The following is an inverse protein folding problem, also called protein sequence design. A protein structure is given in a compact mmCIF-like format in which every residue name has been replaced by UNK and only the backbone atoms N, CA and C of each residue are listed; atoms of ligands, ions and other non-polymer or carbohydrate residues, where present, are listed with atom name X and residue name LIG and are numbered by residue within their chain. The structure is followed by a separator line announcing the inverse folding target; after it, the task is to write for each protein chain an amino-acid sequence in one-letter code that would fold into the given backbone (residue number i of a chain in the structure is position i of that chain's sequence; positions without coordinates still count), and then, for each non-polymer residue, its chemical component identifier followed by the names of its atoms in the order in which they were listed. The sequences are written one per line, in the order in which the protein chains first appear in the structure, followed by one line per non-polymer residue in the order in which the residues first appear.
data_IF_538535209221
#
_entry.id   IF_538535209221
#
_cell.length_a   1.000
_cell.length_b   1.000
_cell.length_c   1.000
_cell.angle_alpha   90.00
_cell.angle_beta   90.00
_cell.angle_gamma   90.00
#
_symmetry.space_group_name_H-M   'P 1'
#
loop_
_entity.id
_entity.type
_entity.pdbx_description
1 polymer ?
#
# COMPACT_ATOMS: atom_id res chain seq x y z
N UNK A 1 -5.89 -15.89 15.25
CA UNK A 1 -5.71 -16.42 14.05
C UNK A 1 -6.30 -16.04 12.81
N UNK A 2 -7.02 -15.37 13.05
CA UNK A 2 -7.95 -14.84 11.68
C UNK A 2 -7.70 -13.48 10.83
N UNK A 3 -6.39 -12.74 11.38
CA UNK A 3 -5.66 -11.59 10.57
C UNK A 3 -4.93 -11.85 9.68
N UNK A 4 -5.06 -12.76 8.85
CA UNK A 4 -4.44 -13.27 7.30
C UNK A 4 -5.18 -12.75 6.15
N UNK A 5 -6.38 -13.70 6.19
CA UNK A 5 -7.13 -13.93 5.25
C UNK A 5 -8.41 -12.80 5.00
N UNK A 6 -8.15 -12.09 4.43
CA UNK A 6 -9.34 -11.04 3.60
C UNK A 6 -9.46 -10.25 4.55
N UNK A 7 -7.61 -10.20 4.93
CA UNK A 7 -7.62 -8.27 5.96
C UNK A 7 -6.64 -7.69 4.96
N UNK A 8 -6.86 -6.19 5.04
CA UNK A 8 -8.64 -5.76 5.20
C UNK A 8 -9.68 -6.00 4.79
N UNK A 9 -10.86 -6.05 5.30
CA UNK A 9 -12.07 -6.23 4.84
C UNK A 9 -12.16 -5.80 3.54
N UNK A 10 -11.45 -4.48 2.93
CA UNK A 10 -12.15 -3.76 1.98
C UNK A 10 -11.15 -4.28 0.49
N UNK A 11 -10.75 -5.58 0.78
CA UNK A 11 -10.69 -6.76 -0.08
C UNK A 11 -11.41 -7.55 -0.60
N UNK A 12 -12.15 -7.52 -0.11
CA UNK A 12 -13.34 -8.01 -0.74
C UNK A 12 -14.60 -7.14 -1.53
N UNK A 13 -14.70 -6.00 -1.10
CA UNK A 13 -15.24 -4.76 -1.40
C UNK A 13 -14.23 -4.82 -2.98
N UNK A 14 -13.16 -5.21 -3.13
CA UNK A 14 -12.92 -4.87 -4.40
C UNK A 14 -12.69 -6.14 -5.33
N UNK A 15 -12.88 -7.11 -4.54
CA UNK A 15 -13.47 -8.72 -5.28
C UNK A 15 -14.99 -8.65 -5.62
N UNK A 16 -15.70 -7.54 -4.69
CA UNK A 16 -17.13 -7.82 -5.41
C UNK A 16 -17.57 -6.92 -6.84
N UNK A 17 -16.18 -6.04 -6.91
CA UNK A 17 -16.41 -5.08 -8.74
C UNK A 17 -16.14 -6.56 -9.79
N UNK A 18 -15.51 -7.59 -8.86
CA UNK A 18 -15.18 -8.60 -10.47
C UNK A 18 -15.61 -10.02 -9.67
N UNK A 19 -17.02 -10.15 -10.05
CA UNK A 19 -17.27 -11.68 -9.86
C UNK A 19 -16.79 -12.34 -10.75
N UNK A 20 -16.72 -13.14 -10.12
CA UNK A 20 -15.91 -14.53 -10.48
C UNK A 20 -16.95 -15.40 -12.03
N UNK A 21 -17.82 -15.56 -11.52
CA UNK A 21 -19.03 -15.95 -12.25
C UNK A 21 -19.84 -14.88 -13.93
N UNK A 22 -19.29 -13.51 -13.55
CA UNK A 22 -19.75 -13.00 -14.21
C UNK A 22 -19.49 -13.37 -15.97
N UNK A 23 -19.99 -13.59 -17.11
CA UNK A 23 -19.95 -13.52 -18.09
C UNK A 23 -18.77 -12.80 -18.54
N UNK A 24 -17.82 -13.40 -19.55
CA UNK A 24 -16.98 -12.39 -20.04
C UNK A 24 -15.80 -11.50 -18.53
N UNK A 25 -15.82 -11.61 -17.57
CA UNK A 25 -15.09 -11.16 -16.24
C UNK A 25 -13.65 -11.41 -17.12
N UNK A 26 -12.61 -10.28 -16.98
CA UNK A 26 -11.66 -10.13 -17.29
C UNK A 26 -11.17 -9.77 -16.37
N UNK A 27 -11.11 -9.40 -15.07
CA UNK A 27 -10.17 -9.32 -13.96
C UNK A 27 -10.83 -10.32 -12.93
N UNK A 28 -9.64 -10.59 -12.13
CA UNK A 28 -9.51 -11.16 -10.45
C UNK A 28 -8.63 -10.63 -9.35
N UNK A 29 -9.35 -10.53 -8.83
CA UNK A 29 -8.43 -9.97 -7.27
C UNK A 29 -8.16 -11.48 -6.65
N UNK A 30 -6.80 -11.08 -6.63
CA UNK A 30 -6.38 -12.53 -5.52
C UNK A 30 -5.53 -11.68 -4.68
N UNK A 31 -5.09 -12.63 -3.14
CA UNK A 31 -4.77 -12.12 -2.19
C UNK A 31 -3.78 -13.60 -2.18
N UNK A 32 -2.14 -13.17 -2.27
CA UNK A 32 -0.84 -13.95 -1.87
C UNK A 32 -0.84 -13.98 -0.47
N UNK A 33 -0.66 -14.86 -0.19
CA UNK A 33 -0.01 -15.15 1.38
C UNK A 33 1.76 -15.18 1.55
N UNK A 34 2.41 -14.38 2.01
CA UNK A 34 3.59 -14.09 1.96
C UNK A 34 4.10 -14.92 3.31
N UNK A 35 5.40 -15.16 3.53
CA UNK A 35 6.02 -15.72 4.62
C UNK A 35 5.94 -14.54 5.60
N UNK A 36 5.87 -12.74 5.37
CA UNK A 36 5.73 -12.03 6.28
C UNK A 36 3.94 -12.11 6.47
N UNK A 37 3.60 -12.58 6.29
CA UNK A 37 1.90 -12.47 6.63
C UNK A 37 2.02 -13.15 7.52
N UNK A 38 0.82 -13.37 8.47
CA UNK A 38 0.40 -14.14 9.53
C UNK A 38 0.70 -13.41 10.93
N UNK A 39 1.07 -11.73 10.88
CA UNK A 39 2.11 -11.00 11.86
C UNK A 39 3.25 -11.85 11.66
N UNK A 40 4.15 -12.08 10.98
CA UNK A 40 5.10 -12.26 10.47
C UNK A 40 5.91 -11.42 10.15
N UNK A 41 5.23 -10.27 9.77
CA UNK A 41 5.89 -9.25 8.80
C UNK A 41 7.80 -8.82 9.77
N UNK A 42 7.50 -8.73 10.77
CA UNK A 42 8.61 -8.42 11.93
C UNK A 42 9.72 -9.60 11.44
N UNK A 43 9.51 -10.71 11.01
CA UNK A 43 10.54 -11.33 11.20
C UNK A 43 11.51 -12.13 9.77
N UNK A 44 10.89 -10.98 8.62
CA UNK A 44 11.45 -10.98 7.18
C UNK A 44 11.73 -9.85 6.74
N UNK A 45 12.30 -9.39 6.03
CA UNK A 45 12.56 -7.93 5.35
C UNK A 45 11.71 -8.12 3.66
N UNK A 46 12.08 -7.08 3.17
CA UNK A 46 11.28 -6.75 2.10
C UNK A 46 11.67 -7.09 0.55
N UNK A 47 13.01 -7.75 0.75
CA UNK A 47 14.09 -8.47 -0.20
C UNK A 47 13.05 -9.77 -0.50
N UNK A 48 13.13 -10.71 0.41
CA UNK A 48 12.09 -11.53 0.55
C UNK A 48 10.48 -11.58 0.33
N UNK A 49 10.20 -10.15 0.62
CA UNK A 49 8.52 -10.30 -0.20
C UNK A 49 8.25 -10.45 -1.29
N UNK A 50 10.09 -9.47 -1.84
CA UNK A 50 9.75 -8.97 -3.03
C UNK A 50 9.68 -10.87 -4.54
N UNK A 51 10.73 -11.30 -3.41
CA UNK A 51 10.90 -12.82 -4.30
C UNK A 51 10.08 -13.66 -3.82
N UNK A 52 9.22 -13.23 -2.80
CA UNK A 52 7.54 -14.49 -3.16
C UNK A 52 6.42 -13.46 -4.11
N UNK A 53 6.17 -12.33 -4.08
CA UNK A 53 5.42 -11.65 -5.24
C UNK A 53 6.15 -12.01 -6.08
N UNK A 54 7.13 -12.28 -6.83
CA UNK A 54 7.50 -12.55 -7.93
C UNK A 54 7.16 -13.72 -8.25
N UNK A 55 7.75 -15.09 -7.56
CA UNK A 55 7.17 -16.13 -7.19
C UNK A 55 5.58 -16.81 -7.60
N UNK A 56 4.70 -15.47 -6.57
CA UNK A 56 3.61 -15.62 -7.32
C UNK A 56 2.99 -14.90 -8.49
N UNK A 57 3.53 -14.13 -8.98
CA UNK A 57 3.42 -13.75 -10.53
C UNK A 57 3.54 -14.92 -11.43
N UNK A 58 4.53 -15.42 -11.09
CA UNK A 58 5.11 -16.85 -12.19
C UNK A 58 4.06 -18.12 -11.97
N UNK A 59 3.49 -17.89 -10.67
CA UNK A 59 2.58 -19.33 -10.43
C UNK A 59 1.54 -18.76 -11.48
N UNK A 60 0.82 -17.71 -11.03
CA UNK A 60 -0.52 -16.98 -11.74
C UNK A 60 -0.27 -17.02 -13.18
N UNK A 61 0.74 -16.85 -13.68
CA UNK A 61 0.83 -16.63 -15.11
C UNK A 61 1.17 -18.50 -15.33
N UNK A 62 1.38 -19.26 -15.44
CA UNK A 62 2.02 -20.76 -15.21
C UNK A 62 1.03 -21.71 -15.21
N UNK A 63 0.21 -21.44 -13.97
CA UNK A 63 -0.49 -22.22 -13.15
C UNK A 63 -2.10 -21.61 -13.33
N UNK A 64 -2.82 -20.81 -13.42
CA UNK A 64 -3.76 -19.83 -13.24
C UNK A 64 -4.03 -19.53 -14.66
N UNK A 65 -3.40 -18.45 -15.01
CA UNK A 65 -4.08 -17.68 -16.39
C UNK A 65 -3.34 -18.47 -17.82
N UNK A 66 -2.60 -19.72 -17.37
CA UNK A 66 -1.65 -20.25 -18.67
C UNK A 66 -1.01 -19.35 -19.85
N UNK A 67 -0.77 -18.14 -19.33
CA UNK A 67 -0.48 -17.04 -20.26
C UNK A 67 0.87 -16.36 -19.34
N UNK A 68 1.88 -16.34 -19.94
CA UNK A 68 3.03 -15.69 -19.61
C UNK A 68 2.93 -13.62 -20.18
N UNK A 69 1.66 -13.45 -21.10
CA UNK A 69 1.50 -12.16 -20.97
C UNK A 69 0.51 -11.54 -20.31
N UNK A 70 0.02 -12.51 -19.69
CA UNK A 70 -1.58 -11.77 -18.89
C UNK A 70 -1.41 -10.71 -17.60
N UNK A 71 -1.66 -9.67 -18.35
CA UNK A 71 -0.90 -8.13 -16.94
C UNK A 71 -1.73 -8.45 -15.84
N UNK A 72 -0.67 -7.98 -15.03
CA UNK A 72 -0.74 -8.17 -13.36
C UNK A 72 -0.47 -6.23 -13.39
N UNK A 73 -1.64 -5.87 -12.51
CA UNK A 73 -1.30 -4.79 -11.15
C UNK A 73 -1.26 -5.16 -9.80
N UNK A 74 -0.20 -4.89 -9.40
CA UNK A 74 0.00 -5.29 -7.95
C UNK A 74 -0.40 -3.81 -6.65
N UNK A 75 -1.55 -4.30 -6.13
CA UNK A 75 -1.79 -4.04 -5.08
C UNK A 75 -1.27 -3.93 -3.28
N UNK A 76 -0.37 -2.67 -2.86
CA UNK A 76 -0.10 -3.17 -1.43
C UNK A 76 -0.93 -1.63 -0.57
N UNK A 77 -1.30 -2.16 0.70
CA UNK A 77 -1.60 -1.45 1.63
C UNK A 77 -1.15 -1.27 3.14
N UNK A 78 -0.81 -0.56 3.62
CA UNK A 78 -0.67 -0.12 4.88
C UNK A 78 1.27 -0.41 4.29
N UNK A 79 1.75 -1.47 5.47
CA UNK A 79 3.17 -1.99 5.39
C UNK A 79 3.28 -2.47 3.77
N UNK A 80 2.37 -3.37 3.30
CA UNK A 80 2.39 -4.02 1.96
C UNK A 80 2.62 -2.66 0.75
N UNK A 81 2.63 -1.49 1.25
CA UNK A 81 3.12 -0.31 0.37
C UNK A 81 4.35 -0.46 0.09
N UNK A 82 5.63 -0.42 1.15
CA UNK A 82 6.65 -0.89 1.59
C UNK A 82 7.31 -2.10 0.29
N UNK A 83 6.52 -3.04 0.30
CA UNK A 83 6.92 -4.20 -0.68
C UNK A 83 6.72 -3.76 -1.82
N UNK A 84 5.62 -2.94 -2.55
CA UNK A 84 5.36 -2.56 -3.89
C UNK A 84 6.02 -1.69 -4.68
N UNK A 85 6.37 -0.57 -3.07
CA UNK A 85 7.86 0.21 -3.55
C UNK A 85 9.37 -0.02 -3.89
N UNK A 86 9.09 -1.44 -2.85
CA UNK A 86 10.63 -2.05 -2.70
C UNK A 86 10.78 -3.13 -4.23
N UNK A 87 9.56 -3.73 -4.85
CA UNK A 87 9.53 -3.86 -6.00
C UNK A 87 9.74 -2.75 -6.94
N UNK A 88 9.52 -1.52 -7.04
CA UNK A 88 9.56 -1.20 -8.25
C UNK A 88 10.97 -0.42 -7.90
N UNK A 89 11.85 -0.10 -6.60
CA UNK A 89 12.37 0.35 -6.94
C UNK A 89 14.41 -0.19 -6.24
N UNK A 90 13.69 -1.50 -5.67
CA UNK A 90 15.09 -2.07 -5.65
C UNK A 90 15.66 -2.97 -6.43
N UNK A 91 17.28 -3.34 -6.65
CA UNK A 91 18.07 -3.74 -7.90
C UNK A 91 17.52 -5.35 -7.75
N UNK A 92 17.29 -5.56 -9.15
CA UNK A 92 16.99 -6.90 -9.36
C UNK A 92 16.15 -7.40 -10.57
N UNK A 93 16.37 -8.54 -11.25
CA UNK A 93 15.14 -8.74 -12.05
C UNK A 93 13.75 -9.40 -11.38
N UNK A 94 12.93 -8.59 -11.95
CA UNK A 94 11.14 -9.30 -11.51
C UNK A 94 10.71 -9.83 -12.57
N UNK A 95 9.56 -10.30 -12.35
CA UNK A 95 8.28 -10.31 -13.74
C UNK A 95 7.74 -9.08 -13.85
N UNK A 96 7.34 -9.22 -15.11
CA UNK A 96 6.69 -7.88 -15.93
C UNK A 96 5.30 -7.84 -14.70
N UNK A 97 5.24 -6.44 -14.81
CA UNK A 97 3.58 -6.03 -14.09
C UNK A 97 3.33 -4.85 -14.91
N UNK A 98 2.35 -4.97 -14.95
CA UNK A 98 0.94 -3.27 -15.70
C UNK A 98 1.18 -2.29 -15.27
N UNK A 99 0.92 -2.61 -14.27
CA UNK A 99 1.12 -1.51 -13.00
C UNK A 99 0.67 -1.84 -11.53
N UNK A 100 0.75 -0.09 -11.03
CA UNK A 100 1.38 -0.44 -9.05
C UNK A 100 0.57 0.45 -8.75
N UNK A 101 -0.18 0.00 -7.71
CA UNK A 101 -1.52 0.67 -6.66
C UNK A 101 -0.71 0.77 -5.29
N UNK A 102 -0.98 1.80 -4.77
CA UNK A 102 -0.32 2.04 -3.36
C UNK A 102 -1.35 2.81 -2.41
N UNK A 103 -2.07 1.89 -1.63
CA UNK A 103 -2.95 2.23 -0.67
C UNK A 103 -2.68 2.87 0.69
N UNK A 104 -2.60 3.75 1.74
CA UNK A 104 -2.71 4.41 2.92
C UNK A 104 -1.09 4.18 3.02
N UNK A 105 -0.13 4.72 1.91
CA UNK A 105 1.40 4.26 2.41
C UNK A 105 1.27 5.20 3.34
N UNK A 106 2.48 4.93 4.76
CA UNK A 106 2.56 5.49 5.77
C UNK A 106 4.04 5.19 6.34
N UNK A 107 4.41 6.23 6.96
CA UNK A 107 5.81 5.72 7.56
C UNK A 107 5.57 5.36 9.02
N UNK A 108 5.53 4.08 9.03
CA UNK A 108 6.26 3.24 10.39
C UNK A 108 6.91 4.50 11.40
N UNK A 109 8.18 5.13 10.82
CA UNK A 109 8.85 5.98 11.31
C UNK A 109 8.43 6.73 11.84
N UNK A 110 8.15 7.95 10.95
CA UNK A 110 6.89 9.09 11.94
C UNK A 110 5.76 8.43 12.88
N UNK A 111 4.99 7.36 12.67
CA UNK A 111 4.23 6.84 13.81
C UNK A 111 5.08 6.60 15.11
N UNK A 112 5.53 5.90 14.65
CA UNK A 112 6.34 5.43 16.45
C UNK A 112 6.86 6.54 16.96
N UNK A 113 7.59 7.77 16.18
CA UNK A 113 8.04 8.57 16.30
C UNK A 113 6.91 9.93 17.13
N UNK A 114 5.47 9.77 16.54
CA UNK A 114 4.63 10.42 17.40
C UNK A 114 3.75 9.55 18.42
N UNK A 115 4.13 8.50 18.21
CA UNK A 115 3.69 7.50 19.75
C UNK A 115 4.51 7.67 20.58
N UNK A 116 6.17 7.50 20.55
CA UNK A 116 7.32 8.05 21.68
C UNK A 116 7.02 9.35 22.14
N UNK A 117 7.07 10.19 21.14
CA UNK A 117 6.75 11.46 21.85
C UNK A 117 5.64 12.33 22.70
N UNK A 118 4.28 11.34 22.69
CA UNK A 118 3.18 11.34 23.36
C UNK A 118 3.10 10.37 24.69
N UNK A 119 4.00 9.26 24.63
CA UNK A 119 3.55 8.42 25.57
C UNK A 119 4.91 7.89 26.45
N UNK A 120 5.32 8.37 27.16
CA UNK A 120 6.41 8.46 28.30
C UNK A 120 6.86 6.08 28.18
N UNK A 121 5.58 6.05 28.09
CA UNK A 121 5.88 4.25 28.29
C UNK A 121 6.56 3.67 27.15
N UNK A 122 6.00 4.04 25.78
CA UNK A 122 6.59 4.02 24.94
C UNK A 122 7.71 4.48 24.11
N UNK A 123 8.18 5.41 24.80
CA UNK A 123 9.55 5.71 24.67
C UNK A 123 10.42 5.52 25.61
N UNK A 124 10.15 4.84 26.81
CA UNK A 124 11.04 3.91 27.52
C UNK A 124 11.37 2.43 26.97
N UNK A 125 10.30 1.76 26.27
CA UNK A 125 10.44 0.49 25.42
C UNK A 125 11.06 0.76 23.89
N UNK A 126 11.41 2.13 23.32
CA UNK A 126 11.90 2.27 22.42
C UNK A 126 13.24 2.42 22.77
N UNK A 127 13.55 2.91 23.72
CA UNK A 127 15.08 3.03 23.78
C UNK A 127 15.57 2.14 24.32
N UNK A 128 15.17 1.07 25.03
CA UNK A 128 15.54 -0.29 25.32
C UNK A 128 15.57 -1.36 24.33
N UNK A 129 14.60 -1.07 23.52
CA UNK A 129 14.91 -1.97 22.51
C UNK A 129 16.44 -1.28 21.73
N UNK A 130 16.44 0.11 21.39
CA UNK A 130 17.22 0.55 20.46
C UNK A 130 18.33 -0.32 20.99
N UNK A 131 18.76 -0.02 22.30
CA UNK A 131 19.80 -0.15 23.58
C UNK A 131 20.01 -2.03 23.11
N UNK A 132 19.26 -2.91 23.10
CA UNK A 132 19.29 -4.41 22.79
C UNK A 132 19.95 -4.31 21.51
N UNK A 133 19.17 -3.79 20.50
CA UNK A 133 19.88 -3.73 18.75
C UNK A 133 21.49 -3.22 18.62
N UNK A 134 22.01 -2.05 19.24
CA UNK A 134 22.93 -1.36 19.57
C UNK A 134 24.20 -2.62 20.16
N UNK A 135 23.82 -3.43 20.92
CA UNK A 135 24.85 -4.45 21.59
C UNK A 135 24.57 -5.91 20.66
N UNK A 136 23.42 -6.09 20.39
CA UNK A 136 23.59 -7.19 19.43
C UNK A 136 24.46 -7.03 17.94
N UNK A 137 25.47 -7.36 17.59
CA UNK A 137 26.07 -8.07 16.88
C UNK A 137 25.14 -8.15 15.47
N UNK A 138 26.21 -7.67 14.44
CA UNK A 138 25.51 -7.40 12.93
C UNK A 138 25.03 -8.83 12.52
N UNK A 139 25.44 -9.54 12.83
CA UNK A 139 25.63 -10.87 12.22
C UNK A 139 24.22 -12.18 12.76
N UNK A 140 23.74 -11.31 14.19
CA UNK A 140 22.99 -11.72 14.90
C UNK A 140 21.70 -10.89 14.52
N UNK A 141 21.38 -9.78 14.06
CA UNK A 141 20.22 -8.75 13.72
C UNK A 141 18.95 -9.90 13.22
N UNK A 142 19.18 -10.29 12.15
CA UNK A 142 18.25 -11.33 11.92
C UNK A 142 17.65 -12.32 11.90
N UNK A 143 18.55 -12.90 13.74
CA UNK A 143 18.01 -13.94 14.06
C UNK A 143 17.43 -13.67 15.71
N UNK A 144 17.97 -12.57 16.01
CA UNK A 144 17.61 -12.46 17.53
C UNK A 144 16.08 -11.42 17.74
N UNK A 145 15.48 -11.98 18.25
CA UNK A 145 13.78 -11.60 18.50
C UNK A 145 14.08 -10.27 19.39
N UNK A 146 13.67 -9.17 19.36
CA UNK A 146 13.56 -8.11 20.55
C UNK A 146 12.14 -8.67 21.22
N UNK A 147 12.85 -8.70 22.56
CA UNK A 147 11.27 -8.73 23.50
C UNK A 147 10.17 -8.50 23.04
N UNK A 148 9.03 -8.85 22.72
CA UNK A 148 7.75 -8.28 22.79
C UNK A 148 6.77 -7.54 23.56
N UNK A 149 7.34 -7.29 24.75
CA UNK A 149 6.93 -6.44 25.75
C UNK A 149 7.17 -4.67 25.79
N UNK A 150 8.69 -4.73 24.71
CA UNK A 150 8.60 -3.77 24.51
C UNK A 150 8.62 -3.46 22.97
N UNK A 151 8.09 -3.96 22.24
CA UNK A 151 7.95 -3.73 20.80
C UNK A 151 6.27 -3.54 20.59
N UNK A 152 5.65 -4.41 21.11
CA UNK A 152 4.03 -4.49 21.32
C UNK A 152 3.20 -3.16 21.00
N UNK A 153 3.76 -1.88 21.99
CA UNK A 153 3.44 -0.74 21.90
C UNK A 153 3.46 0.03 20.96
N UNK A 154 4.54 -0.16 20.20
CA UNK A 154 5.34 0.54 19.19
C UNK A 154 4.68 0.18 17.79
N UNK A 155 4.57 -0.81 17.81
CA UNK A 155 4.37 -1.59 16.12
C UNK A 155 2.92 -2.76 16.50
N UNK A 156 2.78 -2.83 17.51
CA UNK A 156 1.62 -3.95 17.86
C UNK A 156 2.68 -5.16 18.07
N UNK A 157 1.68 -6.56 17.85
CA UNK A 157 1.90 -7.71 19.01
C UNK A 157 2.80 -9.02 17.84
N UNK A 158 3.43 -8.48 17.18
CA UNK A 158 4.35 -9.57 15.96
C UNK A 158 5.50 -9.33 16.35
N UNK A 159 6.35 -10.59 16.53
CA UNK A 159 7.76 -10.58 16.72
C UNK A 159 8.41 -9.90 16.45
N UNK A 160 9.15 -9.25 16.20
CA UNK A 160 10.55 -8.35 15.46
C UNK A 160 11.80 -8.96 15.48
N UNK A 161 12.46 -8.72 14.81
CA UNK A 161 13.69 -9.33 14.77
C UNK A 161 14.76 -7.68 14.86
N UNK A 162 15.51 -7.67 15.50
CA UNK A 162 16.34 -6.29 15.41
C UNK A 162 16.63 -5.96 14.56
N UNK A 163 16.67 -6.86 13.07
CA UNK A 163 17.30 -6.16 11.98
C UNK A 163 15.62 -5.41 11.21
N UNK A 164 14.86 -6.25 11.65
CA UNK A 164 13.13 -4.94 11.18
C UNK A 164 13.13 -4.02 11.58
N UNK A 165 13.30 -4.10 13.46
CA UNK A 165 12.92 -3.36 14.14
C UNK A 165 14.08 -1.99 13.92
N UNK A 166 15.00 -2.38 13.71
CA UNK A 166 16.14 -1.09 12.89
C UNK A 166 15.59 -0.49 11.45
N UNK A 167 15.11 -1.23 10.60
CA UNK A 167 14.44 -0.94 9.26
C UNK A 167 13.00 0.11 9.64
N UNK A 168 12.24 -0.73 10.64
CA UNK A 168 11.08 0.30 10.98
C UNK A 168 11.42 1.74 11.03
N UNK A 169 12.19 1.62 12.39
CA UNK A 169 12.44 2.95 13.06
C UNK A 169 13.65 3.58 12.26
N UNK A 170 14.17 3.47 11.17
CA UNK A 170 15.09 4.00 10.58
C UNK A 170 15.96 5.57 11.59
N UNK A 171 16.76 4.82 12.41
CA UNK A 171 16.93 5.90 13.87
C UNK A 171 18.33 7.34 12.90
N UNK A 172 19.13 6.91 11.59
CA UNK A 172 19.31 7.66 10.91
C UNK A 172 19.27 8.36 9.98
N UNK A 173 17.85 8.31 9.76
CA UNK A 173 16.65 9.07 8.64
C UNK A 173 16.42 11.01 9.47
N UNK A 174 16.53 11.81 8.54
CA UNK A 174 16.36 11.30 7.35
C UNK A 174 17.64 11.37 6.64
N UNK A 175 18.91 11.40 7.26
CA UNK A 175 19.92 11.32 6.93
C UNK A 175 20.41 10.16 6.04
N UNK A 176 20.19 9.19 6.46
CA UNK A 176 20.53 7.42 5.88
C UNK A 176 19.20 6.74 6.15
N UNK A 177 17.99 6.46 5.69
CA UNK A 177 16.57 6.48 5.81
C UNK A 177 16.84 4.99 5.57
N UNK A 178 16.66 3.79 6.48
CA UNK A 178 16.54 2.32 5.84
C UNK A 178 15.47 1.55 5.13
N UNK A 179 15.61 0.38 5.24
CA UNK A 179 14.83 0.02 4.19
C UNK A 179 13.40 0.18 3.54
N UNK A 180 12.91 0.09 4.72
CA UNK A 180 11.27 0.77 5.32
C UNK A 180 10.71 1.74 5.01
N UNK A 181 12.12 2.64 4.93
CA UNK A 181 11.74 4.60 5.33
C UNK A 181 11.42 5.13 3.72
N UNK A 182 10.66 4.45 3.06
CA UNK A 182 9.82 5.33 1.66
C UNK A 182 9.36 6.55 2.00
N UNK A 183 8.38 6.34 2.98
CA UNK A 183 7.50 7.78 3.01
C UNK A 183 7.31 8.75 4.21
N UNK A 184 8.59 8.91 4.95
CA UNK A 184 8.96 9.40 5.85
C UNK A 184 8.70 10.95 5.36
N UNK A 185 8.21 12.28 6.04
CA UNK A 185 7.84 13.40 5.45
C UNK A 185 9.08 14.65 5.37
N UNK A 186 9.83 14.07 6.03
CA UNK A 186 11.50 15.23 6.03
C UNK A 186 12.58 14.59 5.49
N UNK A 187 12.04 13.37 4.59
CA UNK A 187 13.06 12.80 3.99
C UNK A 187 13.35 13.85 2.55
N UNK A 188 14.29 13.81 2.18
CA UNK A 188 15.30 14.83 1.16
C UNK A 188 14.81 14.42 -0.35
N UNK A 189 14.40 15.48 -1.49
CA UNK A 189 13.43 14.93 -2.43
C UNK A 189 14.84 14.31 -3.34
N UNK A 190 16.17 14.25 -3.49
CA UNK A 190 17.50 13.73 -3.55
C UNK A 190 16.91 12.03 -3.22
N UNK A 191 15.93 12.06 -2.34
CA UNK A 191 16.13 10.24 -1.99
C UNK A 191 14.59 10.09 -2.14
N UNK A 192 13.26 10.90 -2.59
CA UNK A 192 12.60 10.55 -3.58
C UNK A 192 13.00 10.17 -4.64
N UNK A 193 13.64 11.08 -5.22
CA UNK A 193 14.09 10.67 -6.65
C UNK A 193 15.07 9.51 -7.26
N UNK A 194 15.86 8.97 -5.80
CA UNK A 194 16.31 8.04 -5.60
C UNK A 194 15.66 6.31 -5.45
N UNK A 195 14.35 6.99 -5.37
CA UNK A 195 13.26 5.95 -5.00
C UNK A 195 11.68 6.05 -6.30
N UNK A 196 11.25 7.16 -5.85
CA UNK A 196 10.36 7.49 -7.04
C UNK A 196 10.48 7.83 -7.83
N UNK A 197 11.43 7.98 -8.32
CA UNK A 197 11.59 8.46 -9.49
C UNK A 197 13.02 7.92 -9.91
N UNK A 198 12.99 6.61 -9.91
CA UNK A 198 13.66 5.66 -10.83
C UNK A 198 12.42 4.66 -11.55
N UNK A 199 11.03 4.81 -11.35
CA UNK A 199 9.62 4.43 -12.12
C UNK A 199 9.60 4.40 -13.21
N UNK A 200 10.54 5.69 -13.85
CA UNK A 200 10.28 5.78 -15.02
C UNK A 200 11.33 4.71 -15.81
N UNK A 201 12.48 4.47 -15.07
CA UNK A 201 13.26 3.77 -16.40
C UNK A 201 13.27 2.21 -15.52
N UNK A 202 12.12 1.48 -15.29
CA UNK A 202 11.81 0.21 -14.71
C UNK A 202 11.64 -0.69 -16.14
N UNK A 203 12.08 -1.24 -16.64
CA UNK A 203 11.91 -2.13 -17.84
C UNK A 203 10.48 -3.02 -17.43
N UNK A 204 10.27 -3.78 -16.41
CA UNK A 204 9.28 -4.50 -16.03
C UNK A 204 8.19 -3.99 -15.68
N UNK A 205 8.00 -2.60 -15.29
CA UNK A 205 6.70 -2.17 -15.37
C UNK A 205 6.45 -0.88 -16.87
N UNK A 206 5.17 -2.11 -17.27
CA UNK A 206 4.93 -2.10 -18.35
C UNK A 206 3.41 -1.53 -19.00
N UNK A 207 2.91 -1.04 -18.92
CA UNK A 207 1.36 -0.71 -19.14
C UNK A 207 1.10 -1.71 -20.45
N UNK A 208 -0.27 -2.13 -20.67
CA UNK A 208 -0.88 -2.71 -21.89
C UNK A 208 -1.24 -2.59 -22.66
N UNK A 209 -1.56 -1.02 -22.72
CA UNK A 209 -1.84 -0.25 -23.40
C UNK A 209 -1.03 0.43 -24.35
N UNK A 210 -0.82 0.50 -25.60
CA UNK A 210 0.12 1.26 -26.23
C UNK A 210 0.44 2.30 -26.14
N UNK A 211 1.68 3.48 -26.06
CA UNK A 211 1.30 4.87 -25.55
C UNK A 211 1.20 5.34 -24.49
N UNK A 212 0.85 4.30 -23.49
CA UNK A 212 0.49 4.91 -22.10
C UNK A 212 1.89 4.73 -20.91
N UNK A 213 1.99 6.09 -20.71
CA UNK A 213 3.31 6.30 -19.75
C UNK A 213 3.15 5.38 -18.23
N UNK A 214 4.22 4.92 -18.26
CA UNK A 214 4.18 3.77 -16.78
C UNK A 214 3.53 4.83 -15.79
N UNK A 215 2.58 3.99 -14.98
CA UNK A 215 1.75 4.90 -14.04
C UNK A 215 1.66 4.13 -12.83
N UNK A 216 1.88 4.96 -11.36
CA UNK A 216 1.20 4.35 -10.11
C UNK A 216 0.00 5.34 -10.29
N UNK A 217 -0.80 4.61 -9.18
CA UNK A 217 -1.97 4.93 -8.20
C UNK A 217 -1.39 5.08 -6.86
N UNK A 218 -1.49 6.29 -6.49
CA UNK A 218 -1.49 6.41 -4.63
C UNK A 218 -2.12 7.06 -4.28
N UNK A 219 -3.06 6.33 -3.60
CA UNK A 219 -4.47 6.38 -2.44
C UNK A 219 -4.20 6.90 -0.95
N UNK A 220 -3.69 7.92 -0.62
CA UNK A 220 -3.78 8.29 0.96
C UNK A 220 -4.95 8.29 1.52
N UNK A 221 -4.94 7.95 2.37
CA UNK A 221 -6.17 8.01 3.39
C UNK A 221 -6.68 9.50 4.50
N UNK A 222 -7.29 10.12 4.01
CA UNK A 222 -7.58 11.44 4.36
C UNK A 222 -7.62 11.59 6.32
N UNK A 223 -8.26 10.23 6.65
CA UNK A 223 -9.15 10.32 8.05
C UNK A 223 -7.80 9.41 8.72
N UNK A 224 -6.56 8.93 8.19
CA UNK A 224 -5.35 8.40 8.59
C UNK A 224 -5.23 8.62 9.86
N UNK A 225 -5.26 7.74 11.12
CA UNK A 225 -4.92 8.19 12.57
C UNK A 225 -3.07 7.51 12.74
N UNK A 226 -2.90 6.91 11.61
CA UNK A 226 -1.44 6.93 11.63
C UNK A 226 -0.62 7.45 11.13
N UNK A 227 -0.68 8.39 10.44
CA UNK A 227 0.05 9.82 10.26
C UNK A 227 -0.03 10.77 10.89
N UNK A 228 1.07 11.37 11.51
CA UNK A 228 1.19 12.13 12.56
C UNK A 228 0.55 13.19 12.19
N UNK A 229 -0.52 14.42 12.80
CA UNK A 229 -1.54 15.11 12.40
C UNK A 229 -0.59 16.48 12.09
N UNK A 230 0.47 16.83 12.90
CA UNK A 230 1.40 18.00 11.66
C UNK A 230 1.62 17.87 10.34
N UNK A 231 1.39 16.14 9.75
CA UNK A 231 2.06 15.95 8.37
C UNK A 231 1.20 17.09 7.28
N UNK A 232 1.31 17.82 6.75
CA UNK A 232 0.14 17.89 4.85
C UNK A 232 0.41 16.84 4.13
N UNK A 233 -0.83 16.36 4.18
CA UNK A 233 -0.50 14.62 3.22
C UNK A 233 -0.35 15.42 1.61
N UNK A 234 -1.17 16.86 1.18
CA UNK A 234 -1.67 16.93 0.16
C UNK A 234 -0.23 17.51 -0.62
N UNK A 235 1.36 18.06 0.87
CA UNK A 235 1.82 18.02 0.03
C UNK A 235 3.77 17.59 0.39
N UNK A 236 3.21 16.74 0.94
CA UNK A 236 3.97 14.71 0.83
C UNK A 236 3.25 14.39 -0.51
N UNK A 237 2.40 13.93 -0.67
CA UNK A 237 1.72 13.29 -2.04
C UNK A 237 2.46 14.27 -3.25
N UNK A 238 2.13 15.57 -3.25
CA UNK A 238 3.20 16.55 -4.25
C UNK A 238 4.16 16.70 -4.39
N UNK A 239 5.23 16.27 -3.30
CA UNK A 239 6.25 15.58 -3.40
C UNK A 239 6.80 14.41 -3.93
N UNK A 240 6.24 13.26 -3.99
CA UNK A 240 6.22 11.96 -4.39
C UNK A 240 5.88 12.10 -5.59
N UNK A 241 4.77 12.94 -6.63
CA UNK A 241 4.61 13.74 -7.86
C UNK A 241 5.85 13.94 -8.47
N UNK A 242 6.14 14.82 -7.90
CA UNK A 242 7.52 15.76 -8.28
C UNK A 242 8.35 14.56 -8.90
N UNK A 243 8.63 13.58 -7.87
CA UNK A 243 10.19 12.75 -7.99
C UNK A 243 9.18 11.72 -8.81
N UNK A 244 8.28 11.46 -9.12
CA UNK A 244 7.51 10.37 -10.13
C UNK A 244 8.12 10.92 -11.58
N UNK A 245 7.47 12.03 -11.93
CA UNK A 245 7.06 12.96 -12.92
C UNK A 245 8.73 13.49 -13.40
N UNK A 246 9.71 13.27 -12.60
CA UNK A 246 10.59 13.70 -12.84
C UNK A 246 11.80 13.70 -14.28
N UNK A 247 11.81 12.80 -14.48
CA UNK A 247 12.37 12.31 -15.36
C UNK A 247 11.61 11.71 -17.17
N UNK A 248 10.23 12.45 -17.20
CA UNK A 248 9.22 12.46 -17.95
C UNK A 248 8.81 11.07 -18.35
N UNK A 249 8.96 9.81 -18.17
CA UNK A 249 9.07 8.39 -17.87
C UNK A 249 7.96 7.61 -17.55
N UNK A 250 7.43 8.35 -16.34
CA UNK A 250 6.28 7.86 -15.62
C UNK A 250 5.68 8.93 -14.98
N UNK A 251 4.21 8.72 -14.63
CA UNK A 251 3.45 9.57 -14.17
C UNK A 251 3.10 9.34 -12.57
N UNK A 252 2.13 10.21 -11.56
CA UNK A 252 1.46 9.54 -10.82
C UNK A 252 0.19 9.55 -11.75
N UNK A 253 -0.73 8.43 -11.33
CA UNK A 253 -1.72 8.10 -12.13
C UNK A 253 -2.84 9.59 -11.37
N UNK A 254 -3.56 10.00 -12.54
CA UNK A 254 -4.23 11.72 -12.37
C UNK A 254 -5.69 11.10 -11.13
N UNK A 255 -5.80 9.49 -10.86
CA UNK A 255 -6.94 9.14 -9.82
C UNK A 255 -6.64 9.43 -8.38
N UNK A 256 -4.90 9.77 -8.66
CA UNK A 256 -4.27 9.58 -7.03
C UNK A 256 -5.31 10.94 -6.19
N UNK A 257 -4.88 10.08 -4.83
CA UNK A 257 -6.22 11.61 -4.50
C UNK A 257 -5.61 11.29 -3.07
N UNK A 258 -5.59 12.38 -1.70
CA UNK A 258 -5.86 11.77 -0.68
C UNK A 258 -7.51 11.59 -0.30
N UNK A 259 -7.98 10.68 -0.19
CA UNK A 259 -9.10 9.94 -0.06
C UNK A 259 -9.85 10.36 1.49
N UNK A 260 -10.88 11.22 1.13
CA UNK A 260 -11.67 11.76 2.05
C UNK A 260 -12.18 11.13 3.21
N UNK A 261 -12.16 11.50 4.69
CA UNK A 261 -13.13 10.33 5.41
C UNK A 261 -12.18 9.32 5.47
N UNK A 262 -11.52 8.47 4.85
CA UNK A 262 -10.98 7.25 4.97
C UNK A 262 -9.84 7.23 6.06
N UNK A 263 -10.37 5.99 6.76
CA UNK A 263 -9.35 5.56 7.81
C UNK A 263 -8.16 4.48 7.22
N UNK A 264 -7.25 4.41 7.80
CA UNK A 264 -5.85 3.76 7.42
C UNK A 264 -6.35 2.71 6.82
N UNK A 265 -7.35 1.26 7.11
CA UNK A 265 -7.62 0.28 6.29
C UNK A 265 -8.80 0.98 5.65
N UNK A 266 -9.45 1.64 5.83
CA UNK A 266 -10.44 2.55 4.91
C UNK A 266 -11.94 1.83 5.10
N UNK A 267 -11.98 1.12 6.73
CA UNK A 267 -13.06 0.89 7.17
C UNK A 267 -14.10 1.93 7.69
N UNK A 268 -15.33 1.32 8.19
CA UNK A 268 -16.35 2.52 8.96
C UNK A 268 -17.32 2.22 8.31
N UNK A 269 -18.56 2.64 9.33
CA UNK A 269 -19.92 2.46 8.60
C UNK A 269 -20.38 3.97 8.18
N UNK A 270 -20.21 4.58 8.80
CA UNK A 270 -20.29 6.01 8.56
C UNK A 270 -20.82 6.29 7.00
N UNK A 271 -21.71 7.31 6.71
CA UNK A 271 -22.10 7.79 5.88
C UNK A 271 -20.84 7.83 4.40
N UNK A 272 -19.55 8.67 5.64
CA UNK A 272 -18.42 9.54 4.62
C UNK A 272 -17.57 8.19 4.73
N UNK A 273 -17.40 7.25 5.55
CA UNK A 273 -16.41 6.43 5.28
C UNK A 273 -17.02 5.34 4.51
N UNK A 274 -17.94 5.26 4.35
CA UNK A 274 -18.47 3.94 3.03
C UNK A 274 -18.76 5.01 2.19
N UNK A 275 -18.85 6.26 1.32
CA UNK A 275 -18.12 6.76 0.60
C UNK A 275 -16.44 6.77 -0.10
N UNK A 276 -15.93 7.36 1.25
CA UNK A 276 -14.55 6.96 0.75
C UNK A 276 -14.12 5.08 0.51
N UNK A 277 -14.86 4.21 0.73
CA UNK A 277 -14.19 2.91 0.48
C UNK A 277 -15.00 2.35 -0.90
N UNK A 278 -16.77 2.95 -0.78
CA UNK A 278 -17.16 1.67 -1.71
C UNK A 278 -17.41 2.98 -3.08
N UNK A 279 -17.27 4.05 -3.12
CA UNK A 279 -17.06 5.46 -4.09
C UNK A 279 -16.11 5.78 -4.70
N UNK A 280 -15.10 6.42 -3.37
CA UNK A 280 -14.14 7.44 -4.28
C UNK A 280 -12.62 6.40 -4.69
N UNK A 281 -12.32 5.47 -3.81
CA UNK A 281 -11.73 4.90 -3.63
C UNK A 281 -11.67 3.78 -5.00
N UNK A 282 -12.83 2.99 -5.00
CA UNK A 282 -12.88 1.96 -5.97
C UNK A 282 -12.92 2.42 -7.09
N UNK A 283 -13.42 3.64 -7.40
CA UNK A 283 -13.54 4.44 -8.66
C UNK A 283 -12.34 5.09 -9.27
N UNK A 284 -11.57 5.37 -7.94
CA UNK A 284 -10.03 5.32 -8.22
C UNK A 284 -9.37 3.83 -9.33
N UNK A 285 -9.45 3.17 -8.17
CA UNK A 285 -9.15 1.92 -8.61
C UNK A 285 -9.52 1.25 -10.03
N UNK A 286 -10.68 1.78 -10.40
CA UNK A 286 -11.67 1.10 -11.53
C UNK A 286 -10.91 2.08 -12.74
N UNK A 287 -10.82 3.26 -12.52
CA UNK A 287 -10.30 4.03 -13.74
C UNK A 287 -9.06 3.79 -14.10
N UNK A 288 -7.91 3.89 -12.95
CA UNK A 288 -6.39 3.12 -13.27
C UNK A 288 -6.29 1.63 -13.81
N UNK A 289 -7.43 0.58 -13.96
CA UNK A 289 -7.30 -0.52 -14.33
C UNK A 289 -7.46 -0.29 -15.42
N UNK A 290 -8.44 0.32 -15.87
CA UNK A 290 -9.16 1.06 -17.25
C UNK A 290 -7.49 1.52 -17.87
N UNK A 291 -7.17 2.56 -17.83
CA UNK A 291 -5.69 3.34 -18.09
C UNK A 291 -4.70 2.45 -18.29
N UNK A 292 -4.61 1.27 -17.55
CA UNK A 292 -2.67 0.77 -17.33
C UNK A 292 -3.28 -0.83 -18.80
N UNK A 293 -4.38 -0.96 -18.68
CA UNK A 293 -4.65 -2.38 -18.64
C UNK A 293 -5.68 -2.70 -19.79
N UNK A 294 -7.03 -2.19 -19.70
CA UNK A 294 -8.11 -2.03 -20.03
C UNK A 294 -9.03 -3.02 -19.63
N UNK A 295 -10.15 -3.34 -19.96
CA UNK A 295 -11.26 -3.88 -20.06
C UNK A 295 -12.68 -3.77 -18.54
N UNK A 296 -11.71 -2.79 -17.97
CA UNK A 296 -13.03 -2.20 -16.94
C UNK A 296 -13.95 -1.47 -17.74
N UNK A 297 -13.88 -0.85 -18.54
CA UNK A 297 -14.91 0.06 -19.31
C UNK A 297 -14.81 1.76 -18.82
N UNK A 298 -16.36 2.43 -18.56
CA UNK A 298 -16.42 3.50 -17.90
C UNK A 298 -17.52 3.91 -17.25
N UNK A 299 -17.61 4.80 -16.38
CA UNK A 299 -19.04 4.89 -15.68
C UNK A 299 -20.09 5.33 -17.17
N UNK A 300 -19.88 5.56 -18.06
CA UNK A 300 -20.90 5.85 -19.33
C UNK A 300 -21.50 4.86 -19.89
N UNK A 301 -20.19 3.78 -19.74
CA UNK A 301 -20.54 2.27 -20.51
C UNK A 301 -20.91 1.43 -19.04
N UNK A 302 -21.88 1.25 -18.85
CA UNK A 302 -22.31 0.22 -18.02
C UNK A 302 -21.78 -1.46 -17.53
N UNK A 303 -20.20 -1.48 -17.63
CA UNK A 303 -19.72 -2.82 -17.66
C UNK A 303 -20.02 -3.61 -15.93
N UNK A 304 -20.11 -4.68 -15.64
CA UNK A 304 -20.29 -5.05 -14.30
C UNK A 304 -19.68 -4.72 -13.12
N UNK A 305 -18.45 -3.62 -13.19
CA UNK A 305 -17.39 -3.66 -12.42
C UNK A 305 -18.55 -2.02 -12.30
N UNK A 306 -18.94 -1.44 -12.87
CA UNK A 306 -19.16 0.06 -12.64
C UNK A 306 -20.69 0.11 -12.59
N UNK A 307 -21.58 -0.95 -12.98
CA UNK A 307 -23.02 -1.28 -12.37
C UNK A 307 -22.79 -1.50 -10.93
N UNK A 308 -22.01 -2.35 -10.34
CA UNK A 308 -21.72 -2.33 -8.97
C UNK A 308 -21.58 -1.25 -8.30
N UNK A 309 -20.48 -0.61 -9.11
CA UNK A 309 -20.40 0.66 -8.34
C UNK A 309 -21.14 1.53 -8.28
N UNK A 310 -22.09 2.08 -9.29
CA UNK A 310 -22.87 2.76 -9.34
C UNK A 310 -24.36 2.69 -7.93
N UNK A 311 -24.38 1.38 -8.01
CA UNK A 311 -25.75 0.73 -7.15
C UNK A 311 -24.69 0.74 -5.61
N UNK A 312 -23.75 0.76 -5.41
CA UNK A 312 -23.37 0.97 -4.20
C UNK A 312 -23.28 2.90 -3.58
N UNK A 313 -22.90 3.25 -4.99
CA UNK A 313 -22.92 5.16 -4.96
C UNK A 313 -24.35 5.29 -4.52
N UNK A 314 -25.37 4.98 -5.46
CA UNK A 314 -26.70 5.07 -5.26
C UNK A 314 -27.49 5.08 -3.86
N UNK A 315 -27.33 4.00 -3.58
CA UNK A 315 -27.94 3.26 -1.98
C UNK A 315 -27.29 4.15 -1.03
N UNK A 316 -26.00 4.52 -0.88
CA UNK A 316 -25.28 5.56 0.26
C UNK A 316 -26.17 6.55 -0.69
N UNK A 317 -26.01 7.46 -1.46
CA UNK A 317 -27.07 8.83 -1.65
C UNK A 317 -28.01 8.65 -1.24
N UNK A 318 -28.74 7.86 -1.57
CA UNK A 318 -30.57 7.53 -0.88
C UNK A 318 -30.82 7.13 0.23
N UNK A 319 -29.39 6.99 1.04
CA UNK A 319 -29.05 6.56 2.83
C UNK A 319 -29.44 8.85 3.17
N UNK A 320 -27.83 9.14 3.02
CA UNK A 320 -28.01 10.55 3.26
C UNK A 320 -29.28 11.33 2.95
N UNK A 321 -30.30 11.16 1.72
CA UNK A 321 -31.55 11.80 1.62
C UNK A 321 -32.65 11.56 2.90
N UNK A 322 -32.56 10.94 3.67
CA UNK A 322 -33.04 9.91 4.64
C UNK A 322 -32.98 10.68 6.40
N UNK A 323 -31.89 11.68 6.21
CA UNK A 323 -31.90 12.23 7.53
C UNK A 323 -33.37 13.05 7.98
N UNK A 324 -34.35 13.27 7.36
CA UNK A 324 -35.42 13.72 8.20
C UNK A 324 -36.39 12.46 8.71
N UNK A 325 -36.31 10.61 8.58
CA UNK A 325 -37.66 10.58 9.67
C UNK A 325 -37.17 10.34 10.18
N UNK A 326 -38.09 10.90 11.47
CA UNK A 326 -38.06 10.83 13.06
C UNK A 326 -38.94 9.66 13.18
N UNK A 327 -37.90 8.49 13.67
CA UNK A 327 -39.00 7.09 14.00
C UNK A 327 -39.62 7.68 15.32
#
# INVERSE_FOLDING_TARGET
MYDNFRNPGYTDDLAALFPRDAPDQQWRVMHVQLSSAGRSFGLFDLDRDVKEISAAITYIRESITQSSLTPIVIMGFSTGCQDVTHYLCSPGSRPRISGAIIQAPVSDREAILDEINTNPSAKAAYDDALSIARVTSAEKHRTTILPTNLTKHLIGPAPLTVSRFLSLVSPDSPAHPAMDDYFSSDLSDQRYLDTFGRIGSLDFLQPSKPDTPKSILILESGSDASVPSHIDKDRLVARWKTAIESAGRARMSPHSMVVPNAAHDISGDSIECRIARLVDMRRAVLRFLEDMVGHVGSEAQATDAWKVWKYDKDAIEAEKGIDHVKL
#
